data_IF_695028938433
#
_entry.id   IF_695028938433
#
_cell.length_a   1.000
_cell.length_b   1.000
_cell.length_c   1.000
_cell.angle_alpha   90.00
_cell.angle_beta   90.00
_cell.angle_gamma   90.00
#
_symmetry.space_group_name_H-M   'P 1'
#
loop_
_entity.id
_entity.type
_entity.pdbx_description
1 polymer ?
#
# COMPACT_ATOMS: atom_id res chain seq x y z
N UNK A 1 16.69 -6.76 -30.50
CA UNK A 1 16.26 -7.34 -28.59
C UNK A 1 16.54 -5.93 -27.65
N UNK A 2 15.40 -5.23 -27.75
CA UNK A 2 15.23 -4.08 -26.82
C UNK A 2 15.35 -4.24 -25.35
N UNK A 3 16.64 -3.70 -24.85
CA UNK A 3 16.55 -3.55 -23.71
C UNK A 3 15.34 -2.55 -22.86
N UNK A 4 14.74 -3.61 -22.56
CA UNK A 4 13.27 -2.85 -21.53
C UNK A 4 14.41 -2.41 -20.13
N UNK A 5 14.38 -1.06 -20.05
CA UNK A 5 14.91 -0.08 -18.79
C UNK A 5 13.84 -0.61 -18.09
N UNK A 6 14.04 -1.34 -17.18
CA UNK A 6 12.71 -1.35 -16.10
C UNK A 6 13.42 -0.07 -14.86
N UNK A 7 12.84 0.72 -15.21
CA UNK A 7 12.98 2.05 -14.15
C UNK A 7 11.69 1.25 -13.14
N UNK A 8 12.50 1.43 -11.72
CA UNK A 8 12.08 0.74 -10.71
C UNK A 8 10.74 2.06 -10.10
N UNK A 9 9.38 1.49 -10.37
CA UNK A 9 8.32 2.46 -10.27
C UNK A 9 7.29 1.76 -9.38
N UNK A 10 7.04 2.92 -8.70
CA UNK A 10 5.22 2.44 -7.59
C UNK A 10 4.15 2.63 -8.83
N UNK A 11 4.48 1.02 -9.77
CA UNK A 11 3.39 0.69 -10.98
C UNK A 11 2.55 -0.39 -10.28
N UNK A 12 1.54 -0.15 -10.31
CA UNK A 12 0.25 -1.06 -10.31
C UNK A 12 -0.39 -1.05 -11.38
N UNK A 13 -0.97 -2.41 -11.12
CA UNK A 13 -1.26 -3.41 -12.28
C UNK A 13 -2.61 -3.69 -12.16
N UNK A 14 -4.08 -3.64 -12.67
CA UNK A 14 -4.66 -3.78 -12.58
C UNK A 14 -4.81 -4.90 -14.04
N UNK A 15 -5.36 -6.41 -13.46
CA UNK A 15 -5.83 -7.35 -14.49
C UNK A 15 -7.08 -7.74 -14.52
N UNK A 16 -7.60 -7.87 -16.04
CA UNK A 16 -8.73 -8.35 -16.30
C UNK A 16 -8.61 -9.23 -16.48
N UNK A 17 -9.42 -10.22 -15.81
CA UNK A 17 -9.61 -11.72 -15.70
C UNK A 17 -9.94 -12.72 -16.80
N UNK A 18 -11.03 -11.57 -17.60
CA UNK A 18 -11.73 -12.41 -19.13
C UNK A 18 -10.82 -11.81 -20.15
N UNK A 19 -10.06 -10.46 -20.37
CA UNK A 19 -9.74 -10.55 -21.49
C UNK A 19 -8.25 -10.62 -21.45
N UNK A 20 -7.96 -10.43 -19.98
CA UNK A 20 -5.96 -10.82 -19.58
C UNK A 20 -5.55 -9.24 -20.55
N UNK A 21 -6.31 -8.48 -20.42
CA UNK A 21 -5.52 -7.28 -20.77
C UNK A 21 -4.90 -6.90 -19.01
N UNK A 22 -3.88 -5.80 -19.55
CA UNK A 22 -3.44 -5.42 -18.00
C UNK A 22 -2.83 -3.66 -18.23
N UNK A 23 -3.98 -3.32 -17.24
CA UNK A 23 -3.66 -1.66 -17.17
C UNK A 23 -2.40 -1.27 -16.09
N UNK A 24 -1.82 -0.76 -16.42
CA UNK A 24 -0.54 0.03 -15.47
C UNK A 24 -0.83 1.00 -15.41
N UNK A 25 -0.68 2.03 -14.17
CA UNK A 25 -0.91 3.49 -13.65
C UNK A 25 0.07 3.76 -12.47
N UNK A 26 0.51 4.68 -12.31
CA UNK A 26 1.68 5.25 -11.30
C UNK A 26 0.45 5.86 -9.92
N UNK A 27 1.01 6.00 -9.03
CA UNK A 27 -0.31 6.30 -8.04
C UNK A 27 0.80 7.42 -7.55
N UNK A 28 2.24 7.91 -8.16
CA UNK A 28 3.21 8.48 -7.20
C UNK A 28 3.67 7.87 -6.03
N UNK A 29 4.23 8.90 -4.94
CA UNK A 29 5.03 8.97 -3.98
C UNK A 29 4.20 7.86 -2.76
N UNK A 30 3.50 6.93 -2.73
CA UNK A 30 2.83 6.32 -1.78
C UNK A 30 3.12 5.26 -1.02
N UNK A 31 4.54 4.83 -1.76
CA UNK A 31 5.27 3.64 -1.18
C UNK A 31 6.59 4.20 -1.27
N UNK A 32 7.51 3.28 0.10
CA UNK A 32 8.95 3.54 -0.39
C UNK A 32 8.76 2.02 -1.46
N UNK A 33 10.22 2.66 -2.04
CA UNK A 33 10.18 1.57 -3.46
C UNK A 33 10.75 0.37 -2.61
N UNK A 34 10.50 -0.87 -2.98
CA UNK A 34 10.81 -2.16 -2.74
C UNK A 34 11.84 -2.60 -3.59
N UNK A 35 12.88 -2.79 -3.19
CA UNK A 35 14.37 -2.82 -4.05
C UNK A 35 13.97 -4.27 -4.98
N UNK A 36 14.05 -4.52 -5.52
CA UNK A 36 13.57 -5.77 -6.62
C UNK A 36 14.66 -6.32 -6.48
N UNK A 37 15.06 -7.88 -5.67
CA UNK A 37 15.98 -8.80 -6.21
C UNK A 37 15.88 -9.48 -8.00
N UNK A 38 17.15 -9.01 -8.04
CA UNK A 38 17.07 -9.07 -9.91
C UNK A 38 17.33 -10.72 -10.24
N UNK A 39 16.99 -11.45 -11.38
CA UNK A 39 17.34 -12.71 -11.89
C UNK A 39 18.72 -13.37 -10.99
N UNK A 40 19.63 -12.46 -11.37
CA UNK A 40 21.16 -12.70 -10.78
C UNK A 40 21.48 -12.72 -8.88
N UNK A 41 20.32 -12.37 -8.25
CA UNK A 41 20.31 -12.55 -7.02
C UNK A 41 21.05 -11.73 -6.32
N UNK A 42 21.19 -10.37 -7.27
CA UNK A 42 21.65 -8.98 -6.63
C UNK A 42 20.45 -8.04 -6.42
N UNK A 43 20.47 -7.06 -5.81
CA UNK A 43 19.35 -6.21 -5.06
C UNK A 43 19.41 -5.25 -6.57
N UNK A 44 18.34 -4.82 -6.83
CA UNK A 44 18.48 -3.65 -7.43
C UNK A 44 18.86 -2.32 -6.64
N UNK A 45 19.76 -1.35 -7.68
CA UNK A 45 20.47 -0.29 -6.91
C UNK A 45 19.81 0.78 -5.82
N UNK A 46 19.52 -0.02 -4.65
CA UNK A 46 19.02 0.88 -3.51
C UNK A 46 20.37 1.58 -2.80
N UNK A 47 20.64 2.71 -2.49
CA UNK A 47 22.16 3.23 -2.49
C UNK A 47 21.88 3.23 -0.92
N UNK A 48 20.83 2.41 -0.14
CA UNK A 48 20.70 2.66 0.63
C UNK A 48 21.28 1.35 2.06
N UNK A 49 22.09 1.60 2.94
CA UNK A 49 21.99 0.20 3.79
C UNK A 49 21.28 -0.64 4.47
N UNK A 50 19.99 0.13 4.70
CA UNK A 50 19.02 -0.60 5.68
C UNK A 50 17.54 -0.65 4.49
N UNK A 51 16.92 -1.66 4.74
CA UNK A 51 15.29 -1.43 4.20
C UNK A 51 14.66 -0.63 4.55
N UNK A 52 13.50 -0.18 3.75
CA UNK A 52 12.54 0.49 4.32
C UNK A 52 11.40 0.32 4.71
N UNK A 53 11.33 1.16 5.84
CA UNK A 53 9.28 0.71 6.57
C UNK A 53 8.64 -0.08 5.61
N UNK A 54 8.30 -1.05 6.46
CA UNK A 54 6.86 -1.35 5.69
C UNK A 54 5.51 -0.89 6.17
N UNK A 55 4.73 -0.61 5.48
CA UNK A 55 2.94 -0.14 5.74
C UNK A 55 2.42 -0.62 7.39
N UNK A 56 2.99 -1.94 7.31
CA UNK A 56 2.67 -2.48 9.11
C UNK A 56 3.61 -2.70 9.68
N UNK A 57 3.46 -3.36 11.10
CA UNK A 57 4.63 -4.08 11.65
C UNK A 57 4.75 -5.52 11.21
N UNK A 58 4.44 -6.06 10.12
CA UNK A 58 4.20 -7.11 9.37
C UNK A 58 5.33 -6.66 7.77
N UNK A 59 5.83 -7.60 7.49
CA UNK A 59 7.13 -7.46 6.87
C UNK A 59 6.24 -8.19 5.07
N UNK A 60 6.80 -7.23 4.41
CA UNK A 60 6.21 -7.70 2.90
C UNK A 60 4.65 -6.91 2.41
N UNK A 61 4.73 -5.87 3.09
CA UNK A 61 3.17 -4.91 2.84
C UNK A 61 3.88 -3.55 2.78
N UNK A 62 3.51 -3.08 1.66
CA UNK A 62 4.17 -1.42 1.03
C UNK A 62 2.76 -0.44 1.00
N UNK A 63 1.86 -1.24 0.10
CA UNK A 63 0.09 -0.80 -0.18
C UNK A 63 -0.79 -1.64 0.18
N UNK A 64 -1.94 -1.44 0.71
CA UNK A 64 -3.08 -2.63 0.78
C UNK A 64 -4.17 -1.98 -0.02
N UNK A 65 -5.24 -3.16 0.10
CA UNK A 65 -5.75 -2.45 -1.10
C UNK A 65 -7.09 -3.17 -0.65
N UNK A 66 -8.35 -2.05 -0.36
CA UNK A 66 -9.83 -2.79 0.38
C UNK A 66 -10.85 -2.13 -0.28
N UNK A 67 -11.77 -2.88 -0.36
CA UNK A 67 -13.39 -2.15 -1.08
C UNK A 67 -14.18 -2.92 0.01
N UNK A 68 -15.36 -1.98 0.12
CA UNK A 68 -16.28 -1.94 0.44
C UNK A 68 -17.92 -1.14 0.16
N UNK A 69 -18.98 -1.17 0.89
CA UNK A 69 -19.87 -0.55 -0.09
C UNK A 69 -19.64 0.57 -0.79
N UNK A 70 -19.04 1.49 -0.37
CA UNK A 70 -18.58 3.05 -0.27
C UNK A 70 -17.66 2.74 -1.86
N UNK A 71 -16.61 1.86 -2.14
CA UNK A 71 -15.66 2.03 -3.46
C UNK A 71 -14.21 1.06 -2.86
N UNK A 72 -13.11 1.33 -4.37
CA UNK A 72 -12.46 0.63 -3.96
C UNK A 72 -11.24 1.50 -3.14
N UNK A 73 -10.44 0.98 -2.21
CA UNK A 73 -9.77 1.80 -1.53
C UNK A 73 -8.36 1.82 -1.81
N UNK A 74 -7.15 2.45 -1.14
CA UNK A 74 -6.26 2.45 -1.26
C UNK A 74 -5.18 2.59 0.28
N UNK A 75 -4.91 1.61 1.07
CA UNK A 75 -4.31 2.05 2.40
C UNK A 75 -2.87 1.91 2.14
N UNK A 76 -2.03 2.90 2.50
CA UNK A 76 -0.41 3.17 2.45
C UNK A 76 0.24 4.51 3.47
N UNK A 77 1.50 3.93 3.14
CA UNK A 77 2.15 4.92 4.00
C UNK A 77 3.42 5.71 3.10
N UNK A 78 3.56 7.02 3.41
CA UNK A 78 4.47 7.53 2.20
C UNK A 78 6.18 7.53 2.69
N UNK A 79 6.68 8.00 1.82
CA UNK A 79 8.56 7.27 2.02
C UNK A 79 8.81 8.63 3.37
N UNK A 80 8.33 9.81 3.48
CA UNK A 80 8.57 10.99 4.17
C UNK A 80 7.95 10.90 5.40
N UNK A 81 6.84 10.31 6.25
CA UNK A 81 6.00 9.64 7.00
C UNK A 81 5.72 8.86 7.27
N UNK A 82 5.33 8.48 8.33
CA UNK A 82 5.08 7.48 9.59
C UNK A 82 3.49 7.60 9.52
N UNK A 83 2.73 8.25 9.05
CA UNK A 83 1.21 8.37 8.98
C UNK A 83 0.60 7.69 8.10
N UNK A 84 -0.39 6.87 8.75
CA UNK A 84 -1.30 6.37 7.82
C UNK A 84 -1.86 6.81 6.84
N UNK A 85 -2.01 7.02 5.59
CA UNK A 85 -3.02 7.57 4.55
C UNK A 85 -3.69 6.46 4.14
N UNK A 86 -4.86 6.66 3.63
CA UNK A 86 -6.16 6.31 2.58
C UNK A 86 -6.46 7.05 1.94
N UNK A 87 -6.63 6.66 0.39
CA UNK A 87 -7.15 7.27 -0.47
C UNK A 87 -8.59 6.27 -1.04
N UNK A 88 -9.21 7.21 -1.87
CA UNK A 88 -10.17 6.23 -2.91
C UNK A 88 -9.65 6.35 -4.11
N UNK A 89 -10.15 5.27 -4.74
CA UNK A 89 -10.09 5.16 -6.18
C UNK A 89 -10.72 4.52 -7.01
N UNK A 90 -10.70 5.17 -8.17
CA UNK A 90 -11.60 4.17 -9.35
C UNK A 90 -10.58 3.15 -9.78
N UNK A 91 -11.00 2.40 -10.46
CA UNK A 91 -10.68 0.94 -11.29
C UNK A 91 -9.49 1.47 -12.03
N UNK A 92 -9.24 1.92 -12.77
CA UNK A 92 -7.62 2.90 -13.44
C UNK A 92 -7.04 3.77 -12.52
N UNK A 93 -7.34 3.59 -11.38
CA UNK A 93 -6.23 3.84 -10.66
C UNK A 93 -6.22 5.71 -9.99
N UNK A 94 -7.58 6.29 -11.04
CA UNK A 94 -8.25 7.61 -10.17
C UNK A 94 -7.91 7.99 -8.95
N UNK A 95 -7.25 8.77 -8.52
CA UNK A 95 -7.39 9.09 -6.94
C UNK A 95 -9.02 10.50 -6.88
N UNK A 96 -9.97 9.77 -6.24
CA UNK A 96 -10.66 10.75 -5.89
C UNK A 96 -10.80 11.41 -4.62
N UNK A 97 -10.06 11.35 -3.44
CA UNK A 97 -10.11 11.30 -2.48
C UNK A 97 -8.82 11.13 -1.56
N UNK A 98 -8.34 11.50 -0.72
CA UNK A 98 -7.46 11.18 0.00
C UNK A 98 -7.55 12.01 1.48
N UNK A 99 -7.26 10.49 2.99
CA UNK A 99 -6.90 11.06 3.84
C UNK A 99 -6.08 11.06 4.57
N UNK A 100 -5.11 11.75 5.65
CA UNK A 100 -4.28 11.77 6.26
C UNK A 100 -4.75 11.10 7.92
N UNK A 101 -3.97 10.34 8.24
CA UNK A 101 -4.92 9.92 9.92
C UNK A 101 -3.44 10.21 10.65
N UNK A 102 -3.07 11.27 11.38
CA UNK A 102 -1.77 11.21 11.73
C UNK A 102 -1.53 10.84 13.34
N UNK A 103 -2.78 10.85 14.10
CA UNK A 103 -2.93 10.05 15.06
C UNK A 103 -2.09 8.45 14.82
N UNK A 104 -2.04 8.05 14.03
CA UNK A 104 -2.01 6.56 13.37
C UNK A 104 -0.91 6.55 13.16
N UNK A 105 0.61 5.90 13.71
CA UNK A 105 1.65 5.18 13.22
C UNK A 105 1.60 4.17 12.16
N UNK A 106 1.40 4.01 10.96
CA UNK A 106 0.90 2.87 10.43
C UNK A 106 2.12 1.77 10.66
N UNK A 107 3.50 1.81 10.89
CA UNK A 107 4.28 0.75 11.06
C UNK A 107 4.15 0.30 12.48
N UNK A 108 2.97 0.66 13.99
CA UNK A 108 2.86 0.12 14.99
C UNK A 108 1.87 -1.05 14.94
N UNK A 109 0.86 -0.52 13.89
CA UNK A 109 -0.52 -1.47 13.27
C UNK A 109 -0.11 -2.43 12.66
N UNK A 110 -0.93 -3.79 13.09
CA UNK A 110 -0.91 -4.71 12.39
C UNK A 110 -1.17 -5.39 10.90
N UNK A 111 -2.39 -4.56 10.75
CA UNK A 111 -3.38 -4.68 9.21
C UNK A 111 -4.27 -3.81 9.70
N UNK A 112 -5.19 -3.29 8.54
CA UNK A 112 -5.97 -2.12 8.50
C UNK A 112 -7.32 -2.81 7.62
N UNK A 113 -8.72 -2.60 7.38
CA UNK A 113 -9.61 -2.60 6.66
C UNK A 113 -10.73 -1.28 6.58
N UNK A 114 -11.42 -1.18 5.76
CA UNK A 114 -12.50 -0.50 5.67
C UNK A 114 -14.00 -1.59 5.27
N UNK A 115 -14.58 -0.91 6.12
CA UNK A 115 -16.29 -1.01 6.07
C UNK A 115 -17.10 -0.05 6.38
N UNK A 116 -18.11 -0.05 5.25
CA UNK A 116 -19.00 1.05 5.36
C UNK A 116 -18.54 2.17 5.38
N UNK A 117 -17.26 2.64 5.01
CA UNK A 117 -16.58 4.17 5.03
C UNK A 117 -16.30 4.21 6.55
N UNK A 118 -15.85 3.30 6.63
CA UNK A 118 -14.70 3.25 8.21
C UNK A 118 -13.74 2.73 8.08
N UNK A 119 -12.31 3.35 8.74
CA UNK A 119 -11.06 2.55 8.43
C UNK A 119 -11.18 1.76 9.85
N UNK A 120 -10.61 0.59 10.09
CA UNK A 120 -10.75 0.01 11.18
C UNK A 120 -9.13 -0.49 11.40
N UNK A 121 -8.22 -0.52 12.31
CA UNK A 121 -6.70 -0.59 12.37
C UNK A 121 -6.47 -1.71 13.16
N UNK A 122 -6.40 -2.87 12.99
CA UNK A 122 -5.86 -4.17 13.94
C UNK A 122 -4.32 -4.22 15.41
N UNK A 123 -4.35 -3.92 16.22
CA UNK A 123 -3.58 -3.78 16.94
C UNK A 123 -2.18 -4.83 16.74
N UNK A 124 -2.79 -6.41 16.65
CA UNK A 124 -1.98 -7.34 16.50
C UNK A 124 -2.00 -8.69 15.40
N UNK A 125 -1.61 -9.09 15.08
CA UNK A 125 -1.81 -10.08 13.98
C UNK A 125 -1.09 -11.69 14.67
N UNK A 126 -0.30 -11.83 15.82
CA UNK A 126 -0.01 -12.56 16.46
C UNK A 126 -0.64 -13.57 17.38
N UNK A 127 -1.43 -12.53 18.38
CA UNK A 127 -1.47 -12.94 19.48
C UNK A 127 -3.18 -13.29 19.46
N UNK A 128 -3.48 -14.26 20.11
CA UNK A 128 -4.90 -14.90 19.70
C UNK A 128 -5.97 -14.03 19.80
N UNK A 129 -5.67 -13.34 21.16
CA UNK A 129 -6.96 -12.29 21.62
C UNK A 129 -6.16 -11.09 20.70
N UNK A 130 -6.92 -10.54 19.53
CA UNK A 130 -6.35 -9.58 19.11
C UNK A 130 -7.34 -7.91 19.00
N UNK A 131 -7.51 -7.03 18.88
CA UNK A 131 -8.34 -5.74 19.37
C UNK A 131 -8.18 -5.15 18.03
N UNK A 132 -9.33 -4.26 17.71
CA UNK A 132 -9.43 -3.28 17.16
C UNK A 132 -8.91 -2.08 17.87
N UNK A 133 -7.12 -1.42 17.11
CA UNK A 133 -7.10 -0.13 18.17
C UNK A 133 -7.81 1.19 17.65
N UNK A 134 -8.45 1.33 16.44
CA UNK A 134 -8.73 3.09 16.01
C UNK A 134 -9.62 2.16 15.05
N UNK A 135 -11.07 3.13 14.92
CA UNK A 135 -11.80 3.12 14.02
C UNK A 135 -11.51 4.92 13.12
N UNK A 136 -11.90 4.94 12.31
CA UNK A 136 -11.53 6.30 11.51
C UNK A 136 -12.80 6.88 10.76
N UNK A 137 -13.28 7.43 10.65
CA UNK A 137 -15.04 7.98 9.36
C UNK A 137 -14.28 8.56 8.20
N UNK A 138 -14.28 7.80 7.14
CA UNK A 138 -13.63 8.83 5.83
C UNK A 138 -14.78 9.10 4.95
N UNK A 139 -16.24 9.18 5.28
CA UNK A 139 -16.90 9.84 4.65
C UNK A 139 -17.99 10.96 5.51
#
# INVERSE_FOLDING_TARGET
MGRTTITSTDQRHFYDLETTDQIEAELGDIAHKDCGRLPDHTFEDCNETERHPWLYNRPHNYVDFAVDENGLWVIYMRPQSDYLYVSKIEPDFYIVDSWEIPDVNATEIADAFIMCGVLYGLENATTRDSRISFAYDLF
#
